data_IF_469010536153
#
_entry.id   IF_469010536153
#
_cell.length_a   1.000
_cell.length_b   1.000
_cell.length_c   1.000
_cell.angle_alpha   90.00
_cell.angle_beta   90.00
_cell.angle_gamma   90.00
#
_symmetry.space_group_name_H-M   'P 1'
#
loop_
_entity.id
_entity.type
_entity.pdbx_description
1 polymer ?
#
# COMPACT_ATOMS: atom_id res chain seq x y z
N UNK A 1 -35.55 -14.92 3.36
CA UNK A 1 -34.37 -16.02 3.73
C UNK A 1 -33.93 -16.95 2.60
N UNK A 2 -34.86 -17.68 1.76
CA UNK A 2 -34.51 -18.64 1.01
C UNK A 2 -33.00 -18.50 0.12
N UNK A 3 -33.28 -16.37 -0.34
CA UNK A 3 -32.13 -16.25 -1.07
C UNK A 3 -31.27 -15.97 -0.73
N UNK A 4 -30.89 -15.49 0.35
CA UNK A 4 -29.56 -15.53 1.35
C UNK A 4 -28.84 -16.46 1.74
N UNK A 5 -29.62 -17.70 1.78
CA UNK A 5 -29.24 -19.08 1.96
C UNK A 5 -28.64 -19.36 0.80
N UNK A 6 -29.53 -19.49 -0.41
CA UNK A 6 -28.66 -19.59 -1.72
C UNK A 6 -27.28 -18.81 -2.12
N UNK A 7 -27.29 -17.62 -1.70
CA UNK A 7 -25.83 -16.80 -1.63
C UNK A 7 -24.87 -17.22 -0.83
N UNK A 8 -25.18 -17.60 -0.11
CA UNK A 8 -24.03 -18.45 0.50
C UNK A 8 -23.52 -19.68 0.12
N UNK A 9 -24.74 -20.62 -0.13
CA UNK A 9 -24.41 -21.33 -0.80
C UNK A 9 -22.94 -21.30 -2.04
N UNK A 10 -23.61 -20.47 -2.93
CA UNK A 10 -22.85 -20.03 -4.30
C UNK A 10 -21.67 -19.57 -3.50
N UNK A 11 -21.22 -18.84 -2.46
CA UNK A 11 -20.16 -18.08 -1.98
C UNK A 11 -19.25 -19.31 -1.30
N UNK A 12 -19.80 -20.35 -0.70
CA UNK A 12 -18.98 -21.80 -0.14
C UNK A 12 -18.51 -22.42 -1.38
N UNK A 13 -19.38 -22.82 -2.61
CA UNK A 13 -19.12 -23.42 -3.47
C UNK A 13 -17.69 -23.03 -4.26
N UNK A 14 -17.41 -21.53 -4.38
CA UNK A 14 -17.17 -20.66 -5.15
C UNK A 14 -15.41 -20.51 -4.67
N UNK A 15 -15.40 -20.42 -3.32
CA UNK A 15 -14.25 -20.62 -1.99
C UNK A 15 -13.63 -22.05 -2.43
N UNK A 16 -14.46 -23.65 -1.87
CA UNK A 16 -14.06 -24.64 -2.47
C UNK A 16 -13.12 -25.25 -3.50
N UNK A 17 -13.73 -24.41 -5.07
CA UNK A 17 -13.31 -24.53 -6.40
C UNK A 17 -11.91 -23.55 -6.35
N UNK A 18 -11.78 -22.54 -5.45
CA UNK A 18 -10.63 -21.90 -5.33
C UNK A 18 -9.36 -22.38 -4.81
N UNK A 19 -9.82 -22.81 -3.42
CA UNK A 19 -8.76 -23.65 -2.59
C UNK A 19 -8.30 -24.79 -3.53
N UNK A 20 -9.24 -25.70 -4.01
CA UNK A 20 -9.03 -26.67 -4.73
C UNK A 20 -8.14 -26.73 -5.93
N UNK A 21 -8.33 -25.72 -6.49
CA UNK A 21 -7.44 -25.08 -7.59
C UNK A 21 -6.22 -24.37 -7.01
N UNK A 22 -6.31 -23.76 -6.25
CA UNK A 22 -4.78 -23.36 -5.40
C UNK A 22 -4.00 -24.65 -4.97
N UNK A 23 -4.38 -25.38 -4.60
CA UNK A 23 -3.55 -26.78 -3.83
C UNK A 23 -3.64 -27.31 -5.12
N UNK A 24 -4.00 -27.83 -6.19
CA UNK A 24 -3.41 -28.14 -7.48
C UNK A 24 -2.45 -27.44 -8.21
N UNK A 25 -2.20 -25.96 -8.21
CA UNK A 25 -1.53 -25.11 -8.74
C UNK A 25 0.00 -25.55 -8.04
N UNK A 26 -0.03 -25.44 -6.60
CA UNK A 26 0.66 -25.78 -5.87
C UNK A 26 1.54 -27.40 -5.90
N UNK A 27 0.97 -28.14 -6.07
CA UNK A 27 1.16 -29.75 -6.11
C UNK A 27 2.04 -29.31 -7.43
N UNK A 28 1.39 -28.83 -8.76
CA UNK A 28 2.06 -28.78 -9.99
C UNK A 28 3.33 -27.74 -10.01
N UNK A 29 3.41 -26.92 -9.40
CA UNK A 29 4.64 -26.16 -9.14
C UNK A 29 5.73 -27.32 -8.47
N UNK A 30 5.36 -28.16 -7.64
CA UNK A 30 6.23 -28.70 -7.15
C UNK A 30 6.57 -29.87 -8.10
N UNK A 31 6.10 -30.39 -8.86
CA UNK A 31 6.29 -31.61 -9.50
C UNK A 31 7.17 -30.79 -10.83
N UNK A 32 6.96 -29.37 -11.40
CA UNK A 32 7.55 -28.92 -12.20
C UNK A 32 9.01 -28.42 -11.92
N UNK A 33 9.02 -27.90 -10.56
CA UNK A 33 10.28 -27.95 -9.52
C UNK A 33 11.59 -29.02 -9.81
N UNK A 34 10.77 -30.06 -9.03
CA UNK A 34 11.69 -31.21 -8.96
C UNK A 34 12.12 -32.06 -10.53
N UNK A 35 11.31 -31.57 -11.66
CA UNK A 35 11.61 -31.96 -13.16
C UNK A 35 12.38 -31.20 -13.29
N UNK A 36 12.42 -29.80 -12.87
CA UNK A 36 13.81 -28.81 -13.69
C UNK A 36 14.84 -29.27 -12.19
N UNK A 37 14.93 -29.86 -11.49
CA UNK A 37 16.42 -29.98 -10.46
C UNK A 37 16.58 -31.55 -11.31
N UNK A 38 15.69 -32.29 -11.54
CA UNK A 38 16.16 -34.00 -12.10
C UNK A 38 17.30 -33.73 -13.27
N UNK A 39 17.35 -32.58 -14.54
CA UNK A 39 17.61 -32.56 -15.63
C UNK A 39 19.08 -32.01 -15.78
N UNK A 40 19.19 -31.52 -14.30
CA UNK A 40 20.83 -31.03 -14.45
C UNK A 40 21.74 -31.96 -13.37
N UNK A 41 21.97 -33.24 -14.33
CA UNK A 41 22.50 -34.56 -14.46
C UNK A 41 24.22 -34.16 -13.59
N UNK A 42 23.82 -34.75 -11.94
CA UNK A 42 24.87 -35.10 -11.40
C UNK A 42 25.61 -36.23 -12.26
N UNK A 43 27.16 -35.99 -12.53
CA UNK A 43 27.60 -37.39 -13.31
C UNK A 43 27.81 -38.53 -12.13
N UNK A 44 27.25 -39.54 -12.52
CA UNK A 44 27.45 -41.26 -11.52
C UNK A 44 28.51 -41.50 -11.78
N UNK A 45 29.49 -41.17 -10.76
CA UNK A 45 30.80 -41.93 -10.44
C UNK A 45 30.43 -43.58 -10.41
N UNK A 46 31.21 -43.58 -11.29
CA UNK A 46 31.40 -45.45 -11.26
C UNK A 46 32.44 -46.04 -10.42
N UNK A 47 32.53 -46.36 -9.52
CA UNK A 47 33.15 -46.91 -8.58
C UNK A 47 33.71 -47.97 -9.14
N UNK A 48 34.94 -48.27 -9.99
CA UNK A 48 35.17 -50.20 -10.05
C UNK A 48 35.60 -50.63 -8.72
N UNK A 49 34.90 -51.59 -8.79
CA UNK A 49 35.41 -52.85 -7.86
C UNK A 49 36.95 -53.20 -8.05
N UNK A 50 37.09 -52.87 -7.13
CA UNK A 50 38.62 -53.47 -6.77
C UNK A 50 39.19 -53.64 -5.30
N UNK A 51 39.52 -55.18 -5.19
CA UNK A 51 39.65 -55.89 -3.75
C UNK A 51 41.48 -55.11 -3.46
N UNK A 52 41.49 -54.86 -2.51
CA UNK A 52 42.74 -55.05 -2.21
C UNK A 52 42.79 -54.61 -0.31
N UNK A 53 43.34 -54.91 1.09
CA UNK A 53 43.17 -54.77 1.96
C UNK A 53 44.65 -53.85 2.52
N UNK A 54 44.24 -53.39 3.39
CA UNK A 54 45.38 -52.69 4.10
C UNK A 54 44.97 -51.93 5.24
N UNK A 55 45.51 -52.39 6.88
CA UNK A 55 44.77 -52.08 7.64
C UNK A 55 45.89 -50.37 7.70
N UNK A 56 44.95 -49.21 7.62
CA UNK A 56 45.36 -47.86 8.42
C UNK A 56 44.20 -46.60 9.19
N UNK A 57 44.90 -46.37 10.33
CA UNK A 57 43.77 -45.70 11.30
C UNK A 57 42.47 -45.36 10.83
N UNK A 58 42.13 -45.10 12.28
CA UNK A 58 40.57 -44.49 12.47
C UNK A 58 41.02 -42.94 12.23
N UNK A 59 40.86 -42.23 11.07
CA UNK A 59 40.62 -40.97 10.82
C UNK A 59 39.48 -40.69 11.60
N UNK A 60 39.70 -39.94 12.42
CA UNK A 60 38.75 -38.90 13.10
C UNK A 60 38.08 -38.50 11.85
N UNK A 61 36.61 -38.89 12.35
CA UNK A 61 36.08 -38.08 11.27
C UNK A 61 35.81 -36.66 12.41
N UNK A 62 36.18 -35.18 11.65
CA UNK A 62 35.82 -33.91 12.23
C UNK A 62 34.21 -33.74 11.72
N UNK A 63 33.63 -33.52 12.34
CA UNK A 63 32.40 -33.47 11.83
C UNK A 63 32.10 -32.15 11.56
N UNK A 64 32.50 -31.38 10.41
CA UNK A 64 32.20 -30.28 9.53
C UNK A 64 30.83 -29.99 9.86
N UNK A 65 30.88 -28.70 11.44
CA UNK A 65 29.60 -28.11 11.71
C UNK A 65 28.92 -27.66 10.38
N UNK A 66 27.86 -28.15 9.78
CA UNK A 66 27.05 -27.40 8.95
C UNK A 66 26.09 -26.64 10.04
N UNK A 67 26.88 -25.30 9.97
CA UNK A 67 25.92 -24.06 10.63
C UNK A 67 24.53 -23.83 10.01
N UNK A 68 23.57 -24.37 10.62
CA UNK A 68 22.44 -23.87 9.60
C UNK A 68 21.83 -22.76 10.79
N UNK A 69 21.72 -21.33 9.50
CA UNK A 69 21.45 -20.49 10.31
C UNK A 69 20.33 -20.39 11.36
N UNK A 70 20.52 -19.77 12.68
CA UNK A 70 19.55 -19.88 13.56
C UNK A 70 17.89 -19.35 13.30
N UNK A 71 16.54 -19.93 13.40
CA UNK A 71 15.52 -19.13 13.19
C UNK A 71 14.97 -18.02 13.83
N UNK A 72 14.29 -17.04 13.45
CA UNK A 72 13.55 -16.74 15.29
C UNK A 72 12.30 -15.88 14.59
N UNK A 73 11.36 -16.11 15.83
CA UNK A 73 9.61 -15.20 15.20
C UNK A 73 9.95 -14.15 14.65
N UNK A 74 9.13 -14.16 14.11
CA UNK A 74 8.93 -12.58 13.51
C UNK A 74 8.33 -11.35 14.62
N UNK A 75 8.14 -10.71 14.63
CA UNK A 75 7.73 -9.38 15.92
C UNK A 75 6.79 -9.20 15.04
N UNK A 76 5.84 -8.31 15.88
CA UNK A 76 4.47 -7.50 15.35
C UNK A 76 5.52 -6.32 15.37
N UNK A 77 5.28 -5.83 14.14
CA UNK A 77 5.47 -4.37 13.81
C UNK A 77 4.72 -3.59 13.90
N UNK A 78 3.49 -3.40 13.81
CA UNK A 78 2.28 -2.92 13.48
C UNK A 78 2.07 -1.88 14.82
N UNK A 79 1.90 -0.59 13.98
CA UNK A 79 2.03 0.54 14.45
C UNK A 79 2.94 1.19 14.94
N UNK A 80 4.19 0.57 14.97
CA UNK A 80 5.06 1.24 15.23
C UNK A 80 5.77 2.04 14.37
N UNK A 81 6.65 2.82 14.82
CA UNK A 81 7.50 3.69 14.29
C UNK A 81 8.86 3.30 13.06
N UNK A 82 9.22 3.99 12.28
CA UNK A 82 9.95 2.99 11.37
C UNK A 82 11.31 2.83 12.22
N UNK A 83 11.56 3.75 13.30
CA UNK A 83 12.72 3.75 13.87
C UNK A 83 12.62 2.39 15.28
N UNK A 84 11.43 2.81 15.65
CA UNK A 84 10.82 1.28 16.86
C UNK A 84 11.10 -0.55 16.27
N UNK A 85 10.77 -0.40 14.43
CA UNK A 85 10.61 -1.09 13.98
C UNK A 85 11.84 -2.11 13.94
N UNK A 86 12.93 -0.91 13.16
CA UNK A 86 14.34 -1.01 13.07
C UNK A 86 15.17 -1.44 14.39
N UNK A 87 15.02 -0.84 15.40
CA UNK A 87 15.50 -1.41 16.64
C UNK A 87 15.48 -2.95 16.65
N UNK A 88 13.81 -3.03 16.81
CA UNK A 88 13.04 -4.77 16.80
C UNK A 88 13.48 -5.51 16.20
N UNK A 89 14.13 -5.35 15.16
CA UNK A 89 14.52 -6.06 14.02
C UNK A 89 15.92 -6.18 14.44
N UNK A 90 17.11 -5.23 14.30
CA UNK A 90 18.00 -5.63 14.74
C UNK A 90 18.91 -6.30 16.07
N UNK A 91 17.31 -6.11 16.66
CA UNK A 91 18.23 -7.08 18.09
C UNK A 91 18.08 -8.64 17.85
N UNK A 92 17.09 -9.07 16.73
CA UNK A 92 16.56 -10.29 16.16
C UNK A 92 17.60 -10.65 15.11
N UNK A 93 18.55 -9.60 14.78
CA UNK A 93 19.21 -9.81 13.62
C UNK A 93 19.04 -9.89 12.03
N UNK A 94 17.71 -9.38 11.96
CA UNK A 94 17.40 -9.04 10.75
C UNK A 94 17.16 -8.15 10.28
N UNK A 95 17.34 -8.11 8.58
CA UNK A 95 17.48 -6.62 7.97
C UNK A 95 16.25 -6.04 7.48
N UNK A 96 15.94 -4.45 7.59
CA UNK A 96 14.41 -3.89 7.40
C UNK A 96 14.84 -3.72 5.79
N UNK A 97 13.73 -3.52 5.19
CA UNK A 97 13.37 -2.88 3.71
C UNK A 97 11.81 -2.06 3.82
N UNK A 98 12.65 -1.25 3.70
CA UNK A 98 11.06 -0.07 3.78
C UNK A 98 10.76 0.48 2.59
N UNK A 99 9.21 0.30 2.40
CA UNK A 99 8.65 0.49 1.26
C UNK A 99 7.48 1.43 2.31
N UNK A 100 7.75 2.85 1.66
CA UNK A 100 6.71 3.75 1.71
C UNK A 100 5.55 3.55 0.77
N UNK A 101 4.03 3.39 1.01
CA UNK A 101 3.13 3.86 0.68
C UNK A 101 2.06 4.93 0.90
N UNK A 102 1.01 5.50 0.18
CA UNK A 102 0.17 6.06 0.36
C UNK A 102 -1.12 5.30 1.19
N UNK A 103 -1.02 5.95 2.57
CA UNK A 103 -2.04 5.60 3.66
C UNK A 103 -2.45 6.85 4.86
N UNK A 104 -3.74 6.59 4.50
CA UNK A 104 -4.51 7.72 5.06
C UNK A 104 -4.17 8.06 6.78
N UNK A 105 -4.67 6.40 6.80
CA UNK A 105 -4.88 6.05 8.15
C UNK A 105 -4.35 6.21 9.05
N UNK A 106 -2.62 6.14 8.92
CA UNK A 106 -1.44 6.23 10.03
C UNK A 106 -0.84 7.16 9.37
N UNK A 107 -0.77 7.69 10.58
CA UNK A 107 0.68 8.77 10.52
C UNK A 107 2.18 8.67 9.93
N UNK A 108 2.50 9.67 8.95
CA UNK A 108 4.11 9.27 8.38
C UNK A 108 5.12 8.44 9.12
N UNK A 109 5.42 7.90 8.48
CA UNK A 109 6.75 7.05 9.46
C UNK A 109 6.14 5.83 10.28
N UNK A 110 5.17 5.70 10.45
CA UNK A 110 4.25 4.19 10.55
C UNK A 110 3.99 3.40 9.98
N UNK A 111 4.31 2.37 10.57
CA UNK A 111 4.38 0.82 9.98
C UNK A 111 3.03 0.60 9.96
N UNK A 112 2.17 -0.11 8.71
CA UNK A 112 1.11 -0.58 8.84
C UNK A 112 0.91 -1.75 8.09
N UNK A 113 2.33 -2.41 7.80
CA UNK A 113 2.46 -3.91 7.33
C UNK A 113 3.56 -4.30 7.31
N UNK A 114 3.45 -5.40 7.46
CA UNK A 114 4.92 -6.26 7.23
C UNK A 114 5.27 -7.67 6.48
N UNK A 115 6.01 -8.38 5.97
CA UNK A 115 6.16 -9.43 5.53
C UNK A 115 7.68 -10.03 5.91
N UNK A 116 8.10 -10.91 6.75
CA UNK A 116 7.00 -12.13 7.06
C UNK A 116 6.13 -11.12 8.28
N UNK A 117 4.67 -12.24 7.78
CA UNK A 117 3.84 -12.48 8.98
C UNK A 117 4.27 -11.88 10.89
N UNK A 118 3.62 -11.48 11.73
CA UNK A 118 4.14 -11.90 12.67
C UNK A 118 4.04 -13.02 12.94
N UNK A 119 4.75 -13.39 14.03
CA UNK A 119 5.07 -15.05 14.64
C UNK A 119 5.44 -16.47 13.28
N UNK A 120 5.39 -15.66 12.43
CA UNK A 120 6.58 -16.33 10.91
C UNK A 120 7.73 -16.44 11.36
N UNK A 121 8.54 -17.75 11.06
CA UNK A 121 10.21 -18.09 11.22
C UNK A 121 10.85 -17.88 9.81
N UNK A 122 11.93 -16.82 10.32
CA UNK A 122 12.60 -16.34 9.57
C UNK A 122 13.67 -16.19 10.31
N UNK A 123 14.84 -16.72 9.03
CA UNK A 123 16.31 -17.21 9.16
C UNK A 123 17.25 -15.54 9.80
N UNK A 124 18.01 -15.73 10.85
CA UNK A 124 18.70 -14.41 10.99
C UNK A 124 19.95 -13.82 9.76
N UNK A 125 19.31 -12.63 9.35
CA UNK A 125 20.24 -11.95 8.37
C UNK A 125 19.28 -12.06 7.05
N UNK A 126 18.09 -12.58 7.03
CA UNK A 126 16.69 -11.96 6.06
C UNK A 126 16.70 -10.76 5.91
N UNK A 127 15.46 -10.37 4.70
CA UNK A 127 15.24 -9.22 4.77
C UNK A 127 13.91 -9.47 5.51
N UNK A 128 13.14 -8.23 5.87
CA UNK A 128 11.98 -7.69 6.29
C UNK A 128 11.40 -7.03 5.59
N UNK A 129 10.69 -7.21 4.61
CA UNK A 129 9.48 -5.97 4.12
C UNK A 129 8.97 -5.00 5.31
N UNK A 130 8.83 -3.82 5.07
CA UNK A 130 8.11 -2.87 6.02
C UNK A 130 7.57 -2.32 5.46
N UNK A 131 6.03 -1.82 5.51
CA UNK A 131 5.21 -0.96 4.68
C UNK A 131 4.76 0.13 5.17
N UNK A 132 4.95 1.62 5.46
CA UNK A 132 6.06 2.60 5.33
C UNK A 132 5.03 3.49 5.50
N UNK A 133 3.98 4.17 6.54
CA UNK A 133 2.65 5.04 5.83
C UNK A 133 3.46 6.07 5.00
N UNK A 134 3.86 6.93 4.03
CA UNK A 134 3.93 8.18 3.96
C UNK A 134 2.42 8.87 3.20
N UNK A 135 2.18 9.92 3.92
CA UNK A 135 0.95 11.04 3.47
C UNK A 135 1.13 11.97 2.53
N UNK A 136 2.46 12.00 2.22
CA UNK A 136 2.94 12.94 0.70
C UNK A 136 2.42 12.37 -0.19
N UNK A 137 2.40 10.89 0.12
CA UNK A 137 2.18 10.07 -1.65
C UNK A 137 0.80 10.11 -1.57
N UNK A 138 -0.19 10.84 -1.09
CA UNK A 138 -1.77 11.17 -0.68
C UNK A 138 -2.26 11.62 -1.59
N UNK A 139 -1.24 12.43 -2.28
CA UNK A 139 -1.40 13.61 -3.58
C UNK A 139 -1.56 15.20 -2.98
N UNK A 140 -1.12 16.29 -3.26
CA UNK A 140 -1.49 17.56 -3.28
C UNK A 140 -2.94 17.74 -3.76
N UNK A 141 -4.08 18.39 -2.53
CA UNK A 141 -5.26 18.86 -3.03
C UNK A 141 -4.33 19.84 -3.85
N UNK A 142 -5.21 20.04 -5.22
CA UNK A 142 -4.56 21.02 -6.30
C UNK A 142 -5.74 22.41 -6.14
N UNK A 143 -4.74 23.19 -5.16
CA UNK A 143 -5.82 24.65 -4.77
C UNK A 143 -5.61 25.79 -5.94
N UNK A 144 -6.33 26.17 -6.17
CA UNK A 144 -6.99 27.17 -7.02
C UNK A 144 -7.14 28.86 -5.75
N UNK A 145 -6.34 29.54 -6.28
CA UNK A 145 -6.76 31.03 -5.71
C UNK A 145 -8.11 31.58 -6.03
N UNK A 146 -9.36 31.81 -5.10
CA UNK A 146 -10.23 32.38 -5.74
C UNK A 146 -10.36 34.33 -5.98
N UNK A 147 -10.88 34.50 -6.79
CA UNK A 147 -10.71 35.83 -8.05
C UNK A 147 -11.50 36.27 -7.12
N UNK A 148 -11.31 37.48 -7.32
CA UNK A 148 -12.15 38.89 -7.22
C UNK A 148 -13.69 39.07 -8.12
N UNK A 149 -14.31 39.00 -7.77
CA UNK A 149 -15.65 38.64 -8.05
C UNK A 149 -16.64 40.10 -7.77
N UNK A 150 -16.76 40.62 -7.04
CA UNK A 150 -17.27 41.69 -6.70
C UNK A 150 -17.01 43.15 -7.27
N UNK A 151 -18.46 43.20 -7.83
CA UNK A 151 -18.54 44.35 -9.31
C UNK A 151 -18.44 43.52 -10.89
N UNK A 152 -18.53 41.92 -10.83
CA UNK A 152 -18.79 41.73 -12.30
C UNK A 152 -20.13 41.69 -12.07
N UNK A 153 -20.60 41.59 -13.41
CA UNK A 153 -22.13 40.57 -13.59
C UNK A 153 -22.22 39.17 -13.26
N UNK A 154 -23.00 38.72 -12.57
CA UNK A 154 -23.82 37.45 -12.49
C UNK A 154 -22.90 36.21 -13.81
N UNK A 155 -23.27 36.45 -14.97
CA UNK A 155 -22.84 35.74 -16.11
C UNK A 155 -20.85 35.80 -15.98
N UNK A 156 -20.20 36.88 -15.85
CA UNK A 156 -19.02 36.70 -16.31
C UNK A 156 -18.14 36.17 -15.00
N UNK A 157 -19.24 36.28 -13.56
CA UNK A 157 -18.16 35.81 -12.60
C UNK A 157 -18.22 34.23 -12.59
N UNK A 158 -19.67 33.74 -12.67
CA UNK A 158 -20.11 32.11 -13.17
C UNK A 158 -18.70 31.36 -14.13
N UNK A 159 -18.55 32.59 -15.18
CA UNK A 159 -17.86 32.01 -16.19
C UNK A 159 -16.30 31.91 -15.55
N UNK A 160 -15.65 33.00 -15.02
CA UNK A 160 -14.61 33.01 -14.07
C UNK A 160 -14.57 31.74 -13.34
N UNK A 161 -15.24 31.78 -12.36
CA UNK A 161 -15.59 30.49 -11.64
C UNK A 161 -15.14 29.23 -12.37
N UNK A 162 -16.31 29.14 -13.04
CA UNK A 162 -16.02 27.41 -14.14
C UNK A 162 -14.68 27.19 -14.70
N UNK A 163 -14.52 28.06 -14.92
CA UNK A 163 -13.13 27.97 -15.72
C UNK A 163 -11.78 27.79 -14.57
N UNK A 164 -12.39 28.00 -13.78
CA UNK A 164 -11.06 27.47 -12.64
C UNK A 164 -11.46 26.11 -12.02
N UNK A 165 -12.75 25.72 -12.33
CA UNK A 165 -12.87 24.66 -12.02
C UNK A 165 -13.68 24.23 -10.46
N UNK A 166 -14.44 25.72 -10.53
CA UNK A 166 -15.49 25.63 -9.26
C UNK A 166 -16.75 25.58 -9.16
N UNK A 167 -17.25 25.03 -8.19
CA UNK A 167 -18.89 25.26 -8.18
C UNK A 167 -19.46 26.59 -7.98
N UNK A 168 -20.48 26.82 -8.73
CA UNK A 168 -21.07 28.17 -8.14
C UNK A 168 -22.33 27.58 -7.43
N UNK A 169 -22.32 28.53 -5.99
CA UNK A 169 -23.61 28.59 -5.25
C UNK A 169 -24.47 30.10 -5.50
N UNK A 170 -25.07 30.50 -5.49
CA UNK A 170 -26.20 31.71 -6.01
C UNK A 170 -27.03 32.37 -4.37
N UNK A 171 -26.74 33.67 -4.27
CA UNK A 171 -27.87 34.11 -3.33
C UNK A 171 -28.38 35.41 -3.81
N UNK A 172 -29.61 36.19 -4.29
CA UNK A 172 -30.22 37.08 -4.48
C UNK A 172 -30.63 37.89 -3.49
N UNK A 173 -30.41 39.39 -3.41
CA UNK A 173 -30.80 40.46 -2.21
C UNK A 173 -30.64 41.67 -2.83
N UNK A 174 -31.46 42.55 -2.35
CA UNK A 174 -31.26 43.63 -2.63
C UNK A 174 -30.15 44.72 -1.64
N UNK A 175 -29.16 45.31 -3.10
CA UNK A 175 -27.75 45.56 -2.23
C UNK A 175 -27.82 47.32 -2.95
N UNK A 176 -27.89 48.27 -1.84
CA UNK A 176 -27.58 49.41 -2.51
C UNK A 176 -26.07 50.11 -3.18
N UNK A 177 -26.15 50.82 -3.71
CA UNK A 177 -24.79 50.72 -4.38
C UNK A 177 -24.18 49.74 -5.39
N UNK A 178 -24.86 48.89 -5.63
CA UNK A 178 -24.91 47.97 -6.73
C UNK A 178 -25.67 47.78 -7.90
N UNK A 179 -25.69 47.81 -9.16
CA UNK A 179 -26.70 47.34 -10.06
C UNK A 179 -27.65 46.30 -9.93
N UNK A 180 -28.51 45.77 -10.41
CA UNK A 180 -29.31 44.53 -10.83
C UNK A 180 -28.31 44.02 -11.54
N UNK A 181 -28.15 42.47 -11.14
CA UNK A 181 -26.79 41.53 -11.75
C UNK A 181 -25.53 41.70 -11.89
N UNK A 182 -25.70 42.66 -10.65
CA UNK A 182 -23.81 42.76 -10.02
C UNK A 182 -24.05 42.16 -8.97
N UNK A 183 -22.52 40.96 -8.97
CA UNK A 183 -22.31 40.38 -7.76
C UNK A 183 -21.95 41.51 -6.66
N UNK A 184 -22.19 41.88 -5.23
CA UNK A 184 -21.93 42.38 -4.56
C UNK A 184 -21.46 42.24 -3.25
N UNK A 185 -20.96 40.67 -2.49
CA UNK A 185 -20.52 40.05 -2.35
C UNK A 185 -20.16 38.32 -2.54
N UNK A 186 -18.81 37.74 -2.33
CA UNK A 186 -18.23 36.04 -2.13
C UNK A 186 -17.81 35.71 -0.60
N UNK A 187 -18.24 34.88 -0.72
CA UNK A 187 -17.95 33.81 0.58
C UNK A 187 -16.83 33.36 0.81
N UNK A 188 -16.18 33.78 -0.15
CA UNK A 188 -14.11 33.39 -0.08
C UNK A 188 -13.70 34.67 0.06
N UNK A 189 -12.60 34.85 0.78
CA UNK A 189 -11.36 35.71 0.38
C UNK A 189 -10.80 36.49 -1.04
N UNK A 190 -10.88 36.99 -1.69
CA UNK A 190 -9.72 37.42 -2.61
C UNK A 190 -8.80 36.76 -2.49
N UNK A 191 -7.75 35.89 -3.45
CA UNK A 191 -6.75 34.94 -3.44
C UNK A 191 -6.75 33.82 -2.41
N UNK A 192 -7.49 33.86 -1.46
CA UNK A 192 -7.75 32.48 -0.41
C UNK A 192 -7.49 31.19 -1.52
N UNK A 193 -6.75 30.30 -1.04
CA UNK A 193 -6.53 29.18 -1.84
C UNK A 193 -7.40 28.18 -0.89
N UNK A 194 -8.47 27.72 -1.91
CA UNK A 194 -9.62 26.69 -1.69
C UNK A 194 -8.95 25.45 -3.14
N UNK A 195 -9.65 24.23 -2.47
CA UNK A 195 -9.46 23.37 -3.42
C UNK A 195 -10.21 23.26 -4.51
N UNK A 196 -10.39 22.28 -5.65
CA UNK A 196 -10.64 22.42 -6.95
C UNK A 196 -11.71 21.47 -6.83
N UNK A 197 -13.07 22.20 -7.17
CA UNK A 197 -14.31 21.65 -7.27
C UNK A 197 -15.41 22.03 -5.79
N UNK A 198 -14.17 23.16 -5.23
CA UNK A 198 -14.90 23.76 -3.85
C UNK A 198 -16.46 24.70 -4.29
N UNK A 199 -17.28 24.80 -3.71
CA UNK A 199 -18.54 25.71 -3.89
C UNK A 199 -18.04 27.23 -3.40
N UNK A 200 -17.94 27.72 -4.51
CA UNK A 200 -17.96 29.27 -3.99
C UNK A 200 -19.73 29.98 -4.52
N UNK A 201 -19.92 31.24 -3.23
CA UNK A 201 -21.18 31.03 -3.42
C UNK A 201 -20.88 32.66 -3.60
N UNK A 202 -21.74 33.30 -4.68
CA UNK A 202 -21.61 34.76 -5.13
C UNK A 202 -23.08 34.99 -4.83
N UNK A 203 -23.06 36.76 -4.30
CA UNK A 203 -24.77 37.43 -3.97
C UNK A 203 -24.41 38.54 -4.64
N UNK A 204 -25.62 38.23 -5.18
CA UNK A 204 -26.17 39.14 -6.97
C UNK A 204 -26.94 40.09 -6.61
N UNK A 205 -27.17 41.19 -6.75
CA UNK A 205 -27.95 42.49 -6.41
C UNK A 205 -29.16 42.57 -6.98
N UNK A 206 -30.19 42.06 -6.38
CA UNK A 206 -31.23 42.54 -7.47
C UNK A 206 -31.86 43.64 -7.43
N UNK A 207 -30.89 44.84 -7.51
CA UNK A 207 -31.37 46.49 -7.17
C UNK A 207 -31.83 46.51 -5.91
N UNK A 208 -31.98 47.80 -5.80
CA UNK A 208 -32.11 49.03 -4.97
C UNK A 208 -33.41 50.09 -5.26
#
# INVERSE_FOLDING_TARGET
MKSKIIMILILLVATFFFVTGFLKYQNDLKETLAKEIGESGLPSLEIPSDESGGEEDPVKEDPSVIENPERVEMPDLYELTEEEAEELLSELKLKMEVLEEKNASFATGVVFFQKPYVEEKILQGETVRVYVSNQSLLGEEEKVAVPMLIGLKEEEAVKELRNLGFQVGYEYNPASGYAEGVVYSQNYLVDSKVSKGTRITIRVSTGS
#
